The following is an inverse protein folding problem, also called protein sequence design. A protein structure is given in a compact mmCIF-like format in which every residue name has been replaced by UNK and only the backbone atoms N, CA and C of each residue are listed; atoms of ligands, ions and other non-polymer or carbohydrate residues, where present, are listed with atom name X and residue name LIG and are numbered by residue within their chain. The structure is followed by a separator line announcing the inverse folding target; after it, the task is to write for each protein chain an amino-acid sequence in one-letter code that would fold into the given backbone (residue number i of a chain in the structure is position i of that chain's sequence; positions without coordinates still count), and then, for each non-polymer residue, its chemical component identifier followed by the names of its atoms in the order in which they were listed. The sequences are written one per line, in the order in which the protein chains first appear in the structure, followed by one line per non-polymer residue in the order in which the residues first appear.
data_IF_060689989032
#
_entry.id   IF_060689989032
#
_cell.length_a   1.000
_cell.length_b   1.000
_cell.length_c   1.000
_cell.angle_alpha   90.00
_cell.angle_beta   90.00
_cell.angle_gamma   90.00
#
_symmetry.space_group_name_H-M   'P 1'
#
loop_
_entity.id
_entity.type
_entity.pdbx_description
1 polymer ?
#
# COMPACT_ATOMS: atom_id res chain seq x y z
N UNK A 1 7.64 -25.31 11.73
CA UNK A 1 7.76 -24.18 11.14
C UNK A 1 9.08 -23.07 11.22
N UNK A 2 9.07 -22.49 10.00
CA UNK A 2 10.61 -21.78 9.69
C UNK A 2 9.35 -20.71 10.04
N UNK A 3 10.76 -20.01 11.21
CA UNK A 3 10.59 -18.26 11.62
C UNK A 3 10.14 -17.59 10.22
N UNK A 4 9.07 -16.93 10.68
CA UNK A 4 9.10 -15.98 9.70
C UNK A 4 9.96 -14.92 9.41
N UNK A 5 10.39 -14.83 8.58
CA UNK A 5 11.53 -13.62 8.17
C UNK A 5 11.39 -12.48 9.24
N UNK A 6 11.41 -11.41 9.83
CA UNK A 6 11.07 -10.56 10.01
C UNK A 6 11.34 -9.78 11.33
N UNK A 7 12.84 -9.63 11.31
CA UNK A 7 13.35 -8.67 12.47
C UNK A 7 14.24 -7.42 12.07
N UNK A 8 13.63 -6.47 12.13
CA UNK A 8 14.86 -5.46 11.60
C UNK A 8 15.50 -4.90 12.47
N UNK A 9 16.82 -5.56 12.16
CA UNK A 9 18.29 -4.84 12.83
C UNK A 9 19.08 -3.93 12.62
N UNK A 10 18.41 -3.27 11.36
CA UNK A 10 19.15 -1.80 10.65
C UNK A 10 19.56 -0.87 11.81
N UNK A 11 20.87 -0.64 11.98
CA UNK A 11 21.14 0.63 13.24
C UNK A 11 19.44 1.65 12.74
N UNK A 12 18.66 2.05 14.15
CA UNK A 12 17.50 2.99 13.38
C UNK A 12 17.81 4.15 14.18
N UNK A 13 17.48 5.30 13.69
CA UNK A 13 17.30 6.66 14.07
C UNK A 13 17.02 6.94 15.38
N UNK A 14 15.67 5.70 16.03
CA UNK A 14 15.62 5.27 17.18
C UNK A 14 15.70 4.10 17.84
N UNK A 15 16.89 4.04 18.77
CA UNK A 15 16.78 2.84 19.55
C UNK A 15 17.59 2.14 18.96
N UNK A 16 18.08 0.86 19.87
CA UNK A 16 18.73 -0.40 19.15
C UNK A 16 18.12 -1.83 19.55
N UNK A 17 17.46 -1.52 19.48
CA UNK A 17 16.65 -2.96 20.25
C UNK A 17 16.23 -3.36 18.63
N UNK A 18 15.73 -4.29 18.50
CA UNK A 18 15.11 -5.28 17.36
C UNK A 18 13.47 -5.07 17.04
N UNK A 19 13.30 -4.37 16.47
CA UNK A 19 11.81 -4.57 15.98
C UNK A 19 11.03 -5.68 15.35
N UNK A 20 9.97 -5.98 17.01
CA UNK A 20 8.94 -7.49 16.56
C UNK A 20 8.04 -7.35 15.16
N UNK A 21 8.28 -8.53 14.79
CA UNK A 21 7.19 -8.73 14.14
C UNK A 21 5.81 -8.10 13.90
N UNK A 22 4.60 -7.50 13.43
CA UNK A 22 3.67 -7.24 12.90
C UNK A 22 2.51 -8.63 14.01
N UNK A 23 2.99 -10.11 13.97
CA UNK A 23 2.32 -11.09 14.42
C UNK A 23 2.44 -10.79 15.72
N UNK A 24 3.76 -11.07 15.92
CA UNK A 24 4.40 -10.90 17.58
C UNK A 24 3.55 -9.88 18.49
N UNK A 25 3.37 -8.88 17.85
CA UNK A 25 2.47 -7.70 18.40
C UNK A 25 1.29 -8.29 18.32
N UNK A 26 0.83 -9.51 17.75
CA UNK A 26 -1.01 -9.61 17.89
C UNK A 26 -1.42 -9.92 19.28
N UNK A 27 -2.66 -9.55 19.18
CA UNK A 27 -3.31 -9.83 20.33
C UNK A 27 -5.13 -10.31 19.83
N UNK A 28 -5.09 -11.41 19.96
CA UNK A 28 -6.91 -11.65 20.07
C UNK A 28 -8.10 -10.78 20.40
N UNK A 29 -8.94 -10.55 19.31
CA UNK A 29 -9.81 -9.42 19.52
C UNK A 29 -9.36 -8.25 19.13
N UNK A 30 -8.15 -7.80 18.78
CA UNK A 30 -7.84 -6.17 18.64
C UNK A 30 -8.12 -6.25 17.09
N UNK A 31 -8.85 -4.57 16.90
CA UNK A 31 -8.94 -4.07 14.98
C UNK A 31 -8.09 -2.89 15.33
N UNK A 32 -7.52 -2.87 14.04
CA UNK A 32 -6.79 -1.89 13.62
C UNK A 32 -7.43 -0.98 12.18
N UNK A 33 -9.06 -1.37 12.29
CA UNK A 33 -9.97 -0.85 11.43
C UNK A 33 -11.00 -0.59 12.06
N UNK A 34 -11.61 0.66 11.55
CA UNK A 34 -13.25 0.13 11.58
C UNK A 34 -14.18 0.78 10.12
N UNK A 35 -14.94 -0.36 9.80
CA UNK A 35 -15.74 -0.17 8.61
C UNK A 35 -16.79 1.20 9.04
N UNK A 36 -17.16 1.53 7.81
CA UNK A 36 -18.30 2.49 7.48
C UNK A 36 -19.68 1.54 8.30
N UNK A 37 -20.57 2.29 9.31
CA UNK A 37 -21.74 1.57 9.64
C UNK A 37 -22.43 1.74 8.46
N UNK A 38 -23.10 0.14 7.59
CA UNK A 38 -24.10 -0.01 6.82
C UNK A 38 -25.25 -0.26 7.65
N UNK A 39 -26.57 0.45 6.77
CA UNK A 39 -28.05 -0.22 7.05
C UNK A 39 -28.39 -1.53 6.79
N UNK A 40 -27.38 -2.43 6.45
CA UNK A 40 -27.20 -3.61 6.08
C UNK A 40 -27.43 -4.77 6.74
N UNK A 41 -28.42 -5.55 7.08
CA UNK A 41 -28.64 -6.59 8.11
C UNK A 41 -27.40 -7.43 7.93
N UNK A 42 -26.91 -7.73 9.04
CA UNK A 42 -25.74 -8.84 9.37
C UNK A 42 -26.38 -10.59 8.50
N UNK A 43 -25.72 -10.82 7.55
CA UNK A 43 -26.10 -11.93 6.61
C UNK A 43 -24.98 -13.29 7.02
N UNK A 44 -25.37 -14.17 7.46
CA UNK A 44 -24.89 -15.29 7.61
C UNK A 44 -24.73 -15.92 6.36
N UNK A 45 -23.37 -15.75 6.05
CA UNK A 45 -22.56 -16.33 4.67
C UNK A 45 -22.41 -17.85 4.74
N UNK A 46 -23.23 -19.09 5.05
CA UNK A 46 -23.68 -20.17 5.47
C UNK A 46 -24.89 -20.52 4.26
N UNK A 47 -25.57 -19.43 4.60
CA UNK A 47 -26.63 -19.35 3.87
C UNK A 47 -26.59 -18.77 2.14
N UNK A 48 -25.81 -18.19 1.91
CA UNK A 48 -25.40 -17.90 0.16
C UNK A 48 -24.24 -18.47 0.17
N UNK A 49 -23.59 -19.01 0.33
CA UNK A 49 -22.29 -19.59 0.42
C UNK A 49 -22.58 -20.90 -0.07
N UNK A 50 -22.33 -21.62 -0.76
CA UNK A 50 -22.01 -23.40 -0.63
C UNK A 50 -20.86 -24.46 0.59
N UNK A 51 -21.31 -24.81 1.30
CA UNK A 51 -20.26 -25.05 2.03
C UNK A 51 -18.83 -25.56 1.25
N UNK A 52 -18.63 -26.07 0.18
CA UNK A 52 -17.26 -26.47 -0.71
C UNK A 52 -16.58 -25.05 -0.80
N UNK A 53 -17.13 -23.94 -0.66
CA UNK A 53 -16.50 -22.74 -0.92
C UNK A 53 -16.20 -21.53 -0.33
N UNK A 54 -16.87 -22.11 1.56
CA UNK A 54 -16.21 -21.41 2.78
C UNK A 54 -14.98 -21.42 3.04
N UNK A 55 -14.44 -20.85 3.86
CA UNK A 55 -13.58 -21.33 4.86
C UNK A 55 -13.40 -22.01 5.88
N UNK A 56 -12.56 -23.35 5.77
CA UNK A 56 -12.90 -23.66 7.40
C UNK A 56 -12.14 -23.36 8.32
N UNK A 57 -11.25 -22.23 8.32
CA UNK A 57 -10.39 -21.71 9.35
C UNK A 57 -10.45 -20.09 9.02
N UNK A 58 -10.41 -19.02 9.78
CA UNK A 58 -9.87 -17.77 9.43
C UNK A 58 -8.43 -17.35 8.58
N UNK A 59 -8.15 -16.32 7.45
CA UNK A 59 -7.21 -16.10 7.71
C UNK A 59 -6.16 -15.64 8.62
N UNK A 60 -5.05 -16.08 8.54
CA UNK A 60 -4.29 -15.78 10.14
C UNK A 60 -3.46 -14.61 9.75
N UNK A 61 -4.13 -13.59 9.86
CA UNK A 61 -3.92 -11.89 9.89
C UNK A 61 -3.23 -11.16 11.75
N UNK A 62 -2.59 -10.27 11.86
CA UNK A 62 -2.41 -9.54 12.87
C UNK A 62 -3.29 -9.12 13.10
N UNK A 63 -3.91 -9.03 14.58
CA UNK A 63 -5.17 -8.78 15.49
C UNK A 63 -3.88 -7.77 16.41
N UNK A 64 -4.21 -6.47 16.09
CA UNK A 64 -3.26 -5.19 16.48
C UNK A 64 -4.25 -4.30 16.87
N UNK A 65 -4.05 -3.15 17.32
CA UNK A 65 -5.03 -2.01 17.46
C UNK A 65 -4.37 -1.05 16.29
N UNK A 66 -5.10 0.23 16.32
CA UNK A 66 -4.49 1.26 15.25
C UNK A 66 -2.97 1.68 15.61
N UNK A 67 -2.66 2.06 17.04
CA UNK A 67 -1.70 2.63 17.28
C UNK A 67 -0.43 2.13 17.39
N UNK A 68 -1.03 0.20 17.58
CA UNK A 68 0.19 -0.97 17.63
C UNK A 68 0.50 -0.87 15.76
N UNK A 69 -0.18 -0.83 15.25
CA UNK A 69 0.31 -0.48 13.60
C UNK A 69 1.08 0.67 13.24
N UNK A 70 0.59 1.85 13.70
CA UNK A 70 0.76 2.94 13.24
C UNK A 70 2.45 2.75 13.76
N UNK A 71 2.48 2.62 14.81
CA UNK A 71 3.82 2.56 15.53
C UNK A 71 4.59 1.77 15.21
N UNK A 72 4.18 0.44 14.51
CA UNK A 72 4.75 -0.63 13.47
C UNK A 72 5.56 -0.30 12.61
N UNK A 73 4.75 0.62 11.83
CA UNK A 73 4.88 1.20 10.58
C UNK A 73 6.27 2.42 10.42
N UNK A 74 5.82 2.92 11.53
CA UNK A 74 6.57 4.48 12.06
C UNK A 74 8.27 3.66 11.98
N UNK A 75 8.28 2.65 13.49
CA UNK A 75 9.81 2.16 13.99
C UNK A 75 10.27 1.42 12.13
N UNK A 76 9.62 1.29 12.19
CA UNK A 76 10.26 0.14 10.50
C UNK A 76 10.63 1.31 9.37
N UNK A 77 9.94 2.77 9.06
CA UNK A 77 10.32 3.96 8.54
C UNK A 77 11.87 4.15 8.95
N UNK A 78 11.82 4.50 10.04
CA UNK A 78 13.46 4.58 10.59
C UNK A 78 14.53 3.87 10.74
N UNK A 79 14.36 2.19 10.18
CA UNK A 79 14.76 1.39 10.39
C UNK A 79 15.51 1.54 8.34
N UNK A 80 14.67 2.12 7.57
CA UNK A 80 15.05 2.14 5.66
C UNK A 80 15.98 3.00 5.70
N UNK A 81 16.81 3.25 4.73
CA UNK A 81 17.41 4.22 3.70
C UNK A 81 16.70 4.96 3.10
N UNK A 82 16.40 5.58 2.51
CA UNK A 82 15.58 6.45 1.32
C UNK A 82 16.35 7.76 0.25
N UNK A 83 16.04 7.85 -0.82
CA UNK A 83 16.29 8.80 -1.47
C UNK A 83 16.08 10.12 -0.95
N UNK A 84 15.02 10.33 0.10
CA UNK A 84 14.63 11.34 0.61
C UNK A 84 15.11 11.64 2.19
N UNK A 85 16.36 10.62 2.39
CA UNK A 85 17.10 10.65 3.60
C UNK A 85 18.12 11.20 3.36
N UNK A 86 19.21 10.91 2.03
CA UNK A 86 20.37 10.92 1.54
C UNK A 86 20.84 10.35 0.62
N UNK A 87 22.51 10.63 -0.03
CA UNK A 87 22.88 10.58 -1.15
C UNK A 87 22.78 8.92 -1.62
N UNK A 88 22.17 8.52 -2.70
CA UNK A 88 21.65 6.74 -2.89
C UNK A 88 22.39 6.40 -4.95
N UNK A 89 23.70 6.49 -4.70
CA UNK A 89 24.09 6.58 -5.54
C UNK A 89 24.11 4.85 -6.13
N UNK A 90 22.86 4.31 -6.62
CA UNK A 90 22.92 2.96 -6.95
C UNK A 90 23.02 3.02 -9.09
N UNK A 91 23.92 2.53 -9.60
CA UNK A 91 24.10 2.33 -11.07
C UNK A 91 23.27 1.65 -11.83
N UNK A 92 22.44 2.06 -13.12
CA UNK A 92 21.73 1.79 -13.58
C UNK A 92 20.04 2.30 -13.27
N UNK A 93 20.08 2.21 -11.64
CA UNK A 93 18.81 2.29 -11.09
C UNK A 93 18.44 4.08 -11.52
N UNK A 94 18.73 4.80 -11.78
CA UNK A 94 18.35 6.01 -11.45
C UNK A 94 17.73 6.55 -10.71
N UNK A 95 18.18 6.28 -9.54
CA UNK A 95 17.86 6.89 -7.99
C UNK A 95 18.10 8.84 -7.75
N UNK A 96 17.00 9.23 -8.82
CA UNK A 96 16.70 10.41 -8.94
C UNK A 96 15.70 11.51 -7.90
N UNK A 97 16.01 12.38 -7.62
CA UNK A 97 14.74 13.04 -7.13
C UNK A 97 13.13 12.71 -7.54
N UNK A 98 12.46 12.93 -6.54
CA UNK A 98 10.71 11.99 -6.55
C UNK A 98 10.68 13.43 -6.20
N UNK A 99 9.70 14.33 -6.87
CA UNK A 99 9.07 15.64 -6.78
C UNK A 99 7.98 15.24 -6.13
N UNK A 100 7.61 15.61 -4.90
CA UNK A 100 6.63 15.85 -3.74
C UNK A 100 5.10 15.88 -4.66
N UNK A 101 5.11 17.13 -5.46
CA UNK A 101 3.99 17.52 -6.22
C UNK A 101 4.01 16.10 -7.30
N UNK A 102 4.41 15.37 -7.61
CA UNK A 102 4.35 13.62 -8.42
C UNK A 102 3.11 13.16 -7.34
N UNK A 103 3.61 12.69 -6.16
CA UNK A 103 2.85 12.23 -4.68
C UNK A 103 1.76 13.03 -4.77
N UNK A 104 1.11 13.99 -4.47
CA UNK A 104 0.14 14.80 -4.30
C UNK A 104 -0.77 14.57 -5.73
N UNK A 105 -0.35 15.21 -6.95
CA UNK A 105 -1.20 14.52 -8.22
C UNK A 105 -2.17 13.49 -8.31
N UNK A 106 -0.95 12.36 -7.53
CA UNK A 106 -1.57 10.72 -7.87
C UNK A 106 -2.57 11.03 -6.94
N UNK A 107 -2.83 11.50 -5.96
CA UNK A 107 -3.87 11.70 -4.64
C UNK A 107 -5.23 12.20 -5.33
N UNK A 108 -5.02 12.91 -6.64
CA UNK A 108 -6.28 13.94 -6.97
C UNK A 108 -7.68 12.62 -7.14
N UNK A 109 -8.47 13.08 -6.50
CA UNK A 109 -9.62 12.52 -7.17
C UNK A 109 -10.08 11.66 -8.11
N UNK A 110 -9.84 12.69 -9.54
CA UNK A 110 -10.41 12.31 -10.89
C UNK A 110 -9.74 11.59 -10.92
N UNK A 111 -8.22 11.29 -10.56
CA UNK A 111 -7.50 10.55 -11.04
C UNK A 111 -6.70 9.05 -10.08
N UNK A 112 -7.18 9.06 -8.80
CA UNK A 112 -7.28 7.72 -7.88
C UNK A 112 -8.50 7.05 -7.81
N UNK A 113 -9.72 7.43 -8.22
CA UNK A 113 -10.61 6.93 -8.33
C UNK A 113 -11.86 6.23 -9.50
N UNK A 114 -10.98 5.95 -10.55
CA UNK A 114 -11.47 6.25 -11.83
C UNK A 114 -11.58 4.34 -12.02
N UNK A 115 -12.30 3.52 -12.11
CA UNK A 115 -12.32 1.97 -12.82
C UNK A 115 -11.99 1.96 -13.91
N UNK A 116 -10.85 1.58 -14.29
CA UNK A 116 -10.09 0.95 -15.80
C UNK A 116 -11.52 0.55 -17.06
N UNK A 117 -12.02 0.43 -16.41
CA UNK A 117 -13.06 -0.14 -17.31
C UNK A 117 -14.47 0.77 -17.36
N UNK A 118 -14.21 2.13 -16.77
CA UNK A 118 -15.16 3.05 -16.89
C UNK A 118 -15.39 3.43 -18.77
N UNK A 119 -16.81 3.56 -18.71
CA UNK A 119 -17.05 4.41 -20.34
C UNK A 119 -16.24 5.43 -20.78
N UNK A 120 -15.58 5.33 -21.82
CA UNK A 120 -14.72 6.55 -22.46
C UNK A 120 -15.34 8.07 -21.95
N UNK A 121 -16.31 8.04 -22.25
CA UNK A 121 -17.31 9.48 -22.05
C UNK A 121 -16.99 9.59 -20.82
N UNK A 122 -16.89 9.05 -19.58
CA UNK A 122 -16.35 9.32 -18.03
C UNK A 122 -15.15 9.77 -17.90
N UNK A 123 -14.12 9.27 -18.81
CA UNK A 123 -12.17 9.21 -18.82
C UNK A 123 -11.80 10.18 -19.63
N UNK A 124 -12.91 11.12 -20.00
CA UNK A 124 -11.62 11.83 -21.16
C UNK A 124 -10.74 12.42 -20.52
N UNK A 125 -10.18 12.99 -19.19
CA UNK A 125 -8.94 13.57 -18.27
C UNK A 125 -8.11 12.59 -18.51
N UNK A 126 -8.44 11.55 -18.25
CA UNK A 126 -7.54 10.04 -18.12
C UNK A 126 -6.68 9.89 -19.99
N UNK A 127 -7.58 10.22 -20.98
CA UNK A 127 -7.38 9.71 -22.18
C UNK A 127 -6.71 10.82 -22.77
N UNK A 128 -6.75 12.47 -22.28
CA UNK A 128 -5.59 13.13 -22.93
C UNK A 128 -4.93 13.21 -22.02
N UNK A 129 -4.60 12.84 -20.71
CA UNK A 129 -2.91 12.60 -20.37
C UNK A 129 -2.69 11.54 -21.04
N UNK A 130 -3.08 10.68 -21.26
CA UNK A 130 -2.20 9.20 -21.84
C UNK A 130 -1.71 9.33 -23.58
N UNK A 131 -2.29 10.35 -23.99
CA UNK A 131 -2.19 11.18 -25.76
C UNK A 131 -1.09 11.87 -25.27
N UNK A 132 -1.12 12.90 -24.23
CA UNK A 132 -0.21 13.99 -24.16
C UNK A 132 0.85 13.14 -23.86
N UNK A 133 0.97 12.26 -22.92
CA UNK A 133 2.40 11.14 -22.07
C UNK A 133 2.79 10.68 -23.55
N UNK A 134 1.88 9.92 -24.70
CA UNK A 134 2.41 9.78 -25.65
C UNK A 134 3.12 10.05 -26.54
N UNK A 135 2.89 11.28 -26.75
CA UNK A 135 3.23 11.94 -28.03
C UNK A 135 4.57 12.49 -27.60
N UNK A 136 4.76 13.06 -25.98
CA UNK A 136 5.91 13.37 -25.21
C UNK A 136 7.08 12.48 -24.99
N UNK A 137 6.43 11.20 -24.90
CA UNK A 137 7.02 10.20 -24.78
C UNK A 137 7.94 9.48 -26.65
N UNK A 138 7.29 9.84 -27.98
CA UNK A 138 7.47 10.11 -29.29
C UNK A 138 8.49 10.95 -29.58
N UNK A 139 8.33 12.10 -29.27
CA UNK A 139 9.35 13.36 -29.11
C UNK A 139 10.59 13.02 -28.77
N UNK A 140 10.75 12.61 -27.40
CA UNK A 140 11.65 12.42 -26.72
C UNK A 140 12.61 10.91 -27.38
N UNK A 141 12.00 9.76 -27.42
CA UNK A 141 12.75 8.68 -28.23
C UNK A 141 12.42 8.72 -29.38
N UNK A 142 11.70 9.97 -30.29
CA UNK A 142 12.29 9.70 -31.88
C UNK A 142 11.33 9.09 -32.50
N UNK A 143 10.25 8.57 -32.03
CA UNK A 143 9.19 7.66 -32.41
C UNK A 143 8.10 8.11 -33.31
N UNK A 144 7.08 7.48 -33.87
CA UNK A 144 6.43 8.24 -34.86
C UNK A 144 4.99 7.25 -34.24
#
# INVERSE_FOLDING_TARGET
MSQPGGRAASAPLMGREVEPTIFELSATGRTAYQLRTTDVEPLDLSTVIPAPYLRAEPVRLPEVSERDLVGHVTRLTHRQFSVDLGFYPLGSCTMKYNPKIADWVTGLEGLNSVHPGAPAELCQGWLELLATLEERLCTVTGMA
#
